data_IF_569064248019
#
_entry.id   IF_569064248019
#
_cell.length_a   1.000
_cell.length_b   1.000
_cell.length_c   1.000
_cell.angle_alpha   90.00
_cell.angle_beta   90.00
_cell.angle_gamma   90.00
#
_symmetry.space_group_name_H-M   'P 1'
#
loop_
_entity.id
_entity.type
_entity.pdbx_description
1 polymer ?
#
# COMPACT_ATOMS: atom_id res chain seq x y z
N UNK A 1 -23.11 12.76 21.80
CA UNK A 1 -21.83 12.47 21.10
C UNK A 1 -22.21 12.65 20.11
N UNK A 2 -21.51 13.99 19.42
CA UNK A 2 -21.70 14.74 17.71
C UNK A 2 -20.68 13.19 17.09
N UNK A 3 -21.35 12.90 16.18
CA UNK A 3 -20.34 11.77 14.95
C UNK A 3 -19.92 12.75 14.04
N UNK A 4 -18.65 13.12 14.38
CA UNK A 4 -18.20 13.76 12.93
C UNK A 4 -18.03 12.55 11.50
N UNK A 5 -19.51 13.32 11.03
CA UNK A 5 -19.55 12.46 9.32
C UNK A 5 -18.62 13.82 8.64
N UNK A 6 -17.51 13.69 8.68
CA UNK A 6 -16.69 14.23 7.37
C UNK A 6 -16.63 13.97 6.40
N UNK A 7 -17.43 14.25 5.52
CA UNK A 7 -17.36 13.86 3.84
C UNK A 7 -15.97 14.55 3.76
N UNK A 8 -14.78 13.86 3.51
CA UNK A 8 -13.51 14.93 3.18
C UNK A 8 -13.58 14.70 1.53
N UNK A 9 -14.16 16.06 0.75
CA UNK A 9 -14.16 16.15 -0.22
C UNK A 9 -12.60 16.51 -1.36
N UNK A 10 -12.38 15.69 -1.42
CA UNK A 10 -10.91 15.62 -1.94
C UNK A 10 -11.10 17.15 -2.98
N UNK A 11 -10.01 17.89 -2.41
CA UNK A 11 -10.03 19.12 -3.11
C UNK A 11 -9.28 19.05 -4.39
N UNK A 12 -10.22 19.56 -5.47
CA UNK A 12 -9.24 19.51 -7.24
C UNK A 12 -8.22 20.62 -7.43
N UNK A 13 -7.31 20.14 -7.13
CA UNK A 13 -5.72 20.59 -7.47
C UNK A 13 -6.13 21.94 -8.32
N UNK A 14 -5.84 22.64 -8.28
CA UNK A 14 -5.40 23.90 -9.63
C UNK A 14 -4.17 23.95 -10.23
N UNK A 15 -4.61 23.59 -11.68
CA UNK A 15 -3.70 23.54 -12.73
C UNK A 15 -1.97 23.81 -12.36
N UNK A 16 -1.93 25.17 -11.71
CA UNK A 16 -0.43 25.43 -11.32
C UNK A 16 -0.01 24.75 -10.26
N UNK A 17 -0.95 24.25 -9.31
CA UNK A 17 -0.55 23.04 -8.42
C UNK A 17 0.68 21.69 -9.07
N UNK A 18 -0.50 21.47 -10.05
CA UNK A 18 -0.41 20.22 -11.09
C UNK A 18 0.64 20.13 -11.66
N UNK A 19 0.88 21.19 -12.53
CA UNK A 19 2.42 21.77 -13.17
C UNK A 19 3.32 21.86 -12.20
N UNK A 20 3.50 22.46 -10.99
CA UNK A 20 4.39 22.37 -9.86
C UNK A 20 4.95 21.00 -9.80
N UNK A 21 3.62 20.39 -9.49
CA UNK A 21 3.88 18.50 -9.06
C UNK A 21 4.71 17.74 -10.14
N UNK A 22 4.36 18.59 -11.50
CA UNK A 22 4.99 18.00 -13.13
C UNK A 22 6.44 17.50 -12.43
N UNK A 23 7.25 19.36 -12.32
CA UNK A 23 8.50 19.28 -12.55
C UNK A 23 9.03 18.71 -11.54
N UNK A 24 8.06 18.88 -10.05
CA UNK A 24 8.85 17.74 -9.28
C UNK A 24 9.14 16.37 -9.57
N UNK A 25 8.04 15.67 -10.21
CA UNK A 25 7.88 14.50 -10.53
C UNK A 25 8.98 14.19 -11.86
N UNK A 26 9.62 15.12 -12.97
CA UNK A 26 9.98 15.02 -13.81
C UNK A 26 11.83 15.30 -13.39
N UNK A 27 12.23 16.02 -12.29
CA UNK A 27 12.74 15.75 -11.59
C UNK A 27 13.31 14.09 -10.75
N UNK A 28 12.47 13.72 -10.17
CA UNK A 28 12.44 12.41 -9.88
C UNK A 28 12.97 11.51 -10.22
N UNK A 29 11.87 11.02 -12.17
CA UNK A 29 11.99 10.19 -12.81
C UNK A 29 13.10 10.29 -13.91
N UNK A 30 14.00 11.78 -13.59
CA UNK A 30 15.64 11.90 -14.44
C UNK A 30 16.71 10.76 -13.49
N UNK A 31 16.56 10.46 -11.95
CA UNK A 31 17.33 10.17 -11.27
C UNK A 31 17.44 8.32 -12.18
N UNK A 32 18.97 8.48 -11.81
CA UNK A 32 19.37 7.06 -12.52
C UNK A 32 18.46 5.76 -11.69
N UNK A 33 18.28 6.00 -10.37
CA UNK A 33 17.49 4.86 -9.37
C UNK A 33 16.24 4.84 -9.76
N UNK A 34 15.74 5.21 -10.64
CA UNK A 34 14.09 5.40 -10.87
C UNK A 34 14.06 4.35 -12.37
N UNK A 35 13.15 3.86 -12.61
CA UNK A 35 12.34 3.12 -13.75
C UNK A 35 11.60 4.37 -14.26
N UNK A 36 11.66 5.25 -14.78
CA UNK A 36 10.50 5.89 -15.77
C UNK A 36 10.24 5.63 -16.56
N UNK A 37 10.09 4.29 -17.07
CA UNK A 37 9.16 3.88 -18.07
C UNK A 37 7.87 2.84 -17.14
N UNK A 38 8.38 2.89 -16.31
CA UNK A 38 7.21 2.24 -15.07
C UNK A 38 6.45 3.17 -14.25
N UNK A 39 6.77 4.42 -14.28
CA UNK A 39 6.46 5.56 -13.43
C UNK A 39 5.55 6.20 -14.29
N UNK A 40 4.45 6.57 -13.05
CA UNK A 40 3.53 7.50 -13.72
C UNK A 40 3.17 8.98 -13.22
N UNK A 41 2.33 9.54 -13.69
CA UNK A 41 2.15 11.42 -13.27
C UNK A 41 0.38 11.29 -13.33
N UNK A 42 -0.41 11.53 -12.50
CA UNK A 42 -1.71 11.75 -12.90
C UNK A 42 -1.70 13.12 -13.34
N UNK A 43 -2.16 13.22 -14.31
CA UNK A 43 -2.61 14.79 -14.81
C UNK A 43 -4.00 15.18 -14.01
N UNK A 44 -4.77 14.64 -13.29
CA UNK A 44 -6.05 15.10 -12.46
C UNK A 44 -5.69 15.24 -11.28
N UNK A 45 -4.71 14.88 -10.95
CA UNK A 45 -4.57 14.74 -9.26
C UNK A 45 -3.47 15.85 -8.94
N UNK A 46 -2.28 15.73 -10.21
CA UNK A 46 -0.49 16.06 -9.75
C UNK A 46 0.20 15.17 -8.87
N UNK A 47 -0.53 13.61 -7.94
CA UNK A 47 -0.14 13.32 -7.92
C UNK A 47 0.90 11.83 -8.57
N UNK A 48 1.76 10.75 -7.85
CA UNK A 48 2.75 10.24 -8.97
C UNK A 48 3.11 9.08 -8.32
N UNK A 49 3.33 7.81 -9.31
CA UNK A 49 3.79 6.73 -8.65
C UNK A 49 5.38 6.73 -9.22
N UNK A 50 6.17 6.13 -8.17
CA UNK A 50 7.60 6.02 -8.89
C UNK A 50 7.99 4.80 -8.96
N UNK A 51 8.59 4.23 -9.35
CA UNK A 51 9.12 2.56 -9.31
C UNK A 51 10.39 2.49 -9.38
N UNK A 52 11.07 2.71 -8.25
CA UNK A 52 12.25 2.27 -7.84
C UNK A 52 13.04 1.21 -8.42
N UNK A 53 14.46 1.76 -9.48
CA UNK A 53 15.16 0.12 -9.96
C UNK A 53 15.51 -0.38 -9.11
N UNK A 54 15.37 -1.97 -9.02
CA UNK A 54 15.42 -3.48 -8.56
C UNK A 54 14.60 -3.49 -7.20
N UNK A 55 13.08 -2.57 -7.39
CA UNK A 55 11.62 -2.98 -6.94
C UNK A 55 11.23 -4.61 -7.73
N UNK A 56 11.56 -5.79 -6.65
CA UNK A 56 10.91 -7.08 -7.21
C UNK A 56 9.70 -7.08 -7.42
N UNK A 57 9.50 -6.80 -8.81
CA UNK A 57 8.21 -7.65 -8.99
C UNK A 57 8.26 -9.18 -8.96
N UNK A 58 6.88 -9.77 -8.64
CA UNK A 58 7.31 -11.19 -8.53
C UNK A 58 7.17 -11.81 -10.18
N UNK A 59 7.75 -12.89 -10.27
CA UNK A 59 8.15 -13.60 -11.19
C UNK A 59 6.55 -13.95 -12.11
N UNK A 60 5.67 -13.87 -11.57
CA UNK A 60 4.21 -13.91 -11.80
C UNK A 60 4.09 -12.64 -12.55
N UNK A 61 3.57 -13.05 -13.60
CA UNK A 61 3.15 -11.42 -14.72
C UNK A 61 1.87 -10.81 -13.95
N UNK A 62 1.01 -11.54 -13.60
CA UNK A 62 -0.29 -10.90 -13.31
C UNK A 62 -0.04 -9.97 -11.60
N UNK A 63 0.72 -10.58 -10.91
CA UNK A 63 1.09 -9.73 -9.56
C UNK A 63 1.94 -8.51 -10.08
N UNK A 64 2.80 -8.58 -10.78
CA UNK A 64 3.85 -7.90 -11.69
C UNK A 64 2.46 -6.59 -12.04
N UNK A 65 1.34 -6.92 -12.87
CA UNK A 65 0.58 -5.93 -13.41
C UNK A 65 -0.67 -5.39 -12.63
N UNK A 66 -0.80 -5.84 -11.23
CA UNK A 66 -1.47 -5.82 -10.21
C UNK A 66 -1.07 -3.92 -9.43
N UNK A 67 0.65 -4.31 -9.00
CA UNK A 67 1.26 -3.80 -8.55
C UNK A 67 1.34 -2.27 -9.24
N UNK A 68 1.18 -2.03 -10.67
CA UNK A 68 1.35 -1.20 -10.93
C UNK A 68 -0.12 -0.56 -11.31
N UNK A 69 -0.99 -1.33 -11.49
CA UNK A 69 -2.54 -1.52 -11.50
C UNK A 69 -2.64 -0.32 -10.14
N UNK A 70 -2.18 -0.90 -8.98
CA UNK A 70 -2.29 -0.22 -7.63
C UNK A 70 -1.79 0.67 -7.28
N UNK A 71 -0.51 1.13 -8.07
CA UNK A 71 0.52 2.37 -8.02
C UNK A 71 -0.24 2.96 -8.42
N UNK A 72 -0.68 3.27 -9.59
CA UNK A 72 -1.66 3.97 -10.58
C UNK A 72 -2.64 4.45 -10.07
N UNK A 73 -3.24 3.58 -9.57
CA UNK A 73 -4.70 3.65 -8.35
C UNK A 73 -4.44 4.80 -7.42
N UNK A 74 -3.52 4.62 -6.89
CA UNK A 74 -2.88 5.73 -5.87
C UNK A 74 -3.05 6.74 -6.20
N UNK A 75 -1.89 7.08 -7.11
CA UNK A 75 -1.63 7.82 -7.63
C UNK A 75 -3.04 8.82 -8.50
N UNK A 76 -4.23 8.02 -8.98
CA UNK A 76 -5.24 8.85 -9.60
C UNK A 76 -6.04 9.34 -8.10
N UNK A 77 -5.93 8.68 -6.98
CA UNK A 77 -6.81 8.91 -6.02
C UNK A 77 -6.19 10.12 -5.30
N UNK A 78 -5.03 10.73 -5.93
CA UNK A 78 -4.47 12.13 -4.88
C UNK A 78 -3.24 11.70 -4.10
N UNK A 79 -2.75 10.77 -4.20
CA UNK A 79 -1.33 10.27 -3.47
C UNK A 79 -0.40 9.73 -4.19
N UNK A 80 1.05 10.24 -3.27
CA UNK A 80 2.11 9.79 -3.95
C UNK A 80 2.60 8.78 -3.54
N UNK A 81 2.82 7.92 -4.29
CA UNK A 81 3.57 6.13 -4.27
C UNK A 81 5.17 6.00 -4.42
N UNK A 82 5.91 5.61 -4.11
CA UNK A 82 6.72 5.16 -4.42
C UNK A 82 6.88 3.26 -4.04
N UNK A 83 7.08 2.63 -5.01
CA UNK A 83 7.61 1.43 -4.79
C UNK A 83 9.26 1.37 -4.48
N UNK A 84 9.56 0.46 -3.40
CA UNK A 84 10.95 0.59 -3.12
C UNK A 84 11.75 -1.25 -3.33
N UNK A 85 13.38 -0.73 -3.64
CA UNK A 85 14.00 -1.70 -3.87
C UNK A 85 13.80 -2.67 -2.74
N UNK A 86 13.65 -4.22 -3.36
CA UNK A 86 14.25 -5.59 -2.58
C UNK A 86 15.33 -6.17 -2.96
N UNK A 87 15.62 -6.47 -1.50
CA UNK A 87 16.88 -7.74 -1.87
C UNK A 87 17.66 -7.36 -1.35
N UNK A 88 18.78 -8.62 -1.14
CA UNK A 88 20.03 -8.19 -0.43
C UNK A 88 20.92 -7.12 -0.29
N UNK A 89 20.82 -6.88 -1.52
CA UNK A 89 21.60 -5.46 -2.07
C UNK A 89 21.28 -4.03 -1.15
N UNK A 90 19.91 -4.39 -1.37
CA UNK A 90 18.56 -3.33 -1.10
C UNK A 90 18.61 -2.97 0.94
N UNK A 91 19.31 -3.51 1.43
CA UNK A 91 18.94 -3.59 2.80
C UNK A 91 18.59 -2.52 3.74
N UNK A 92 18.94 -1.29 2.79
CA UNK A 92 18.51 0.24 3.98
C UNK A 92 17.04 -0.08 3.57
N UNK A 93 16.48 -0.41 2.56
CA UNK A 93 14.72 -0.52 2.39
C UNK A 93 14.18 -1.38 3.00
N UNK A 94 14.89 -2.56 3.92
CA UNK A 94 14.41 -3.40 4.56
C UNK A 94 13.57 -2.83 5.87
N UNK A 95 12.13 -3.06 5.52
CA UNK A 95 11.37 -2.84 6.91
C UNK A 95 11.32 -3.19 8.37
N UNK A 96 11.73 -4.47 7.85
CA UNK A 96 12.04 -5.34 8.91
C UNK A 96 12.99 -6.28 8.99
N UNK A 97 13.38 -6.83 9.81
CA UNK A 97 15.01 -7.84 10.30
C UNK A 97 14.33 -9.21 10.76
N UNK A 98 13.89 -10.33 10.38
CA UNK A 98 13.90 -11.44 11.37
C UNK A 98 15.43 -12.36 11.90
N UNK A 99 15.52 -12.22 13.10
CA UNK A 99 16.94 -13.22 13.14
C UNK A 99 16.03 -14.63 13.35
N UNK A 100 16.83 -15.73 12.60
CA UNK A 100 16.43 -16.96 12.65
C UNK A 100 17.68 -17.79 14.02
N UNK A 101 17.48 -18.72 14.36
CA UNK A 101 18.39 -19.51 15.17
C UNK A 101 19.17 -19.78 15.09
N UNK A 102 19.95 -19.62 13.97
CA UNK A 102 21.08 -19.88 13.94
C UNK A 102 21.71 -18.63 13.58
N UNK A 103 20.98 -17.25 13.94
CA UNK A 103 21.75 -15.76 13.64
C UNK A 103 21.63 -15.33 12.32
N UNK A 104 21.21 -16.14 11.49
CA UNK A 104 21.04 -15.90 10.07
C UNK A 104 20.20 -14.35 10.26
N UNK A 105 20.25 -13.25 9.28
CA UNK A 105 19.03 -12.29 9.57
C UNK A 105 18.36 -12.70 7.69
N UNK A 106 16.91 -12.23 8.17
CA UNK A 106 15.87 -12.57 7.10
C UNK A 106 15.64 -11.17 7.46
N UNK A 107 15.91 -10.38 6.09
CA UNK A 107 15.61 -8.70 5.72
C UNK A 107 14.01 -8.87 4.82
N UNK A 108 13.35 -8.08 5.54
CA UNK A 108 11.99 -8.02 4.76
C UNK A 108 11.54 -6.72 4.36
N UNK A 109 11.00 -6.59 3.10
CA UNK A 109 10.42 -5.57 2.68
C UNK A 109 9.20 -5.26 2.01
N UNK A 110 8.34 -3.95 2.63
CA UNK A 110 7.16 -3.78 2.39
C UNK A 110 7.48 -3.10 0.77
N UNK A 111 6.00 -2.99 -0.17
CA UNK A 111 5.73 -2.69 -1.14
C UNK A 111 6.56 -1.72 -1.57
N UNK A 112 6.36 -0.66 -0.57
CA UNK A 112 7.09 0.87 -0.91
C UNK A 112 6.42 1.89 0.38
N UNK A 113 6.07 3.51 -0.30
CA UNK A 113 5.73 4.00 0.65
C UNK A 113 4.15 4.74 -0.01
N UNK A 114 3.48 4.81 0.40
CA UNK A 114 1.97 5.65 0.43
C UNK A 114 2.37 6.99 0.79
N UNK A 115 2.23 8.09 0.49
CA UNK A 115 2.86 9.01 0.99
C UNK A 115 4.05 8.85 1.88
N UNK A 116 3.68 9.38 3.54
CA UNK A 116 5.22 9.04 3.88
C UNK A 116 4.96 7.72 5.03
N UNK A 117 4.11 7.18 4.61
CA UNK A 117 3.56 5.43 5.30
C UNK A 117 4.02 4.17 4.76
N UNK A 118 4.26 3.34 5.24
CA UNK A 118 5.69 1.94 4.68
C UNK A 118 4.09 1.13 4.40
N UNK A 119 3.68 0.38 3.09
CA UNK A 119 2.04 -0.43 2.58
C UNK A 119 3.00 -1.28 2.45
N UNK A 120 2.04 -1.95 2.50
CA UNK A 120 2.34 -3.73 1.64
C UNK A 120 0.54 -4.15 0.91
N UNK A 121 1.02 -5.09 0.37
CA UNK A 121 -0.21 -5.06 -0.83
C UNK A 121 -0.18 -6.35 -0.26
N UNK A 122 -1.92 -6.95 -0.83
CA UNK A 122 -2.03 -8.17 -0.78
C UNK A 122 -3.15 -7.84 -2.24
N UNK A 123 -3.52 -8.83 -3.00
CA UNK A 123 -4.18 -9.20 -4.04
C UNK A 123 -4.97 -10.45 -3.89
N UNK A 124 -5.96 -10.52 -3.32
CA UNK A 124 -6.56 -11.81 -3.48
C UNK A 124 -7.51 -12.33 -4.51
N UNK A 125 -7.44 -13.26 -5.12
CA UNK A 125 -7.92 -13.70 -6.29
C UNK A 125 -8.84 -14.93 -5.85
N UNK A 126 -9.02 -15.13 -4.74
CA UNK A 126 -9.94 -16.01 -4.19
C UNK A 126 -10.41 -16.09 -2.59
N UNK A 127 -11.54 -16.36 -2.36
CA UNK A 127 -11.87 -16.51 -0.59
C UNK A 127 -11.53 -17.84 -0.22
N UNK A 128 -10.89 -18.04 0.26
CA UNK A 128 -10.17 -19.67 0.66
C UNK A 128 -10.85 -20.25 1.77
N UNK A 129 -11.52 -19.19 2.63
CA UNK A 129 -12.11 -19.80 4.13
C UNK A 129 -13.34 -18.27 4.38
N UNK A 130 -12.75 -17.35 4.61
CA UNK A 130 -13.66 -16.40 5.18
C UNK A 130 -13.03 -15.28 4.32
N UNK A 131 -14.18 -14.01 3.82
CA UNK A 131 -13.30 -12.70 3.50
C UNK A 131 -12.61 -12.47 4.91
N UNK A 132 -13.36 -12.52 6.21
CA UNK A 132 -12.48 -11.87 7.46
C UNK A 132 -11.28 -12.09 7.62
N UNK A 133 -10.97 -13.38 7.28
CA UNK A 133 -10.31 -13.98 7.72
C UNK A 133 -8.71 -13.87 6.65
N UNK A 134 -9.22 -13.63 5.56
CA UNK A 134 -8.36 -13.11 3.91
C UNK A 134 -8.15 -11.67 4.79
N UNK A 135 -8.93 -11.13 5.11
CA UNK A 135 -8.29 -9.18 5.79
C UNK A 135 -7.17 -9.90 7.12
N UNK A 136 -7.63 -10.31 7.92
CA UNK A 136 -6.59 -10.78 8.91
C UNK A 136 -5.62 -11.14 8.42
N UNK A 137 -5.29 -11.94 7.77
CA UNK A 137 -4.26 -12.86 6.99
C UNK A 137 -3.30 -11.18 6.15
N UNK A 138 -4.09 -10.08 5.54
CA UNK A 138 -3.53 -9.41 4.94
C UNK A 138 -3.08 -8.36 6.35
N UNK A 139 -3.54 -8.32 7.36
CA UNK A 139 -2.78 -6.91 8.09
C UNK A 139 -2.00 -7.87 8.58
N UNK A 140 -1.63 -9.18 8.80
CA UNK A 140 -0.78 -10.01 9.04
C UNK A 140 0.21 -9.79 8.50
N UNK A 141 0.34 -9.85 7.66
CA UNK A 141 1.38 -9.80 6.61
C UNK A 141 2.13 -8.58 6.31
N UNK A 142 1.36 -7.52 6.49
CA UNK A 142 1.72 -5.99 6.62
C UNK A 142 2.35 -6.21 8.20
N UNK A 143 2.11 -6.31 9.08
CA UNK A 143 2.98 -6.62 10.33
C UNK A 143 3.89 -7.53 9.93
N UNK A 144 4.02 -8.24 9.44
CA UNK A 144 5.15 -9.31 9.26
C UNK A 144 6.60 -8.05 9.04
N UNK A 145 6.37 -7.82 7.88
CA UNK A 145 6.94 -6.41 6.78
C UNK A 145 7.40 -5.36 7.49
N UNK A 146 6.84 -5.28 8.82
CA UNK A 146 6.38 -3.47 9.56
C UNK A 146 5.93 -2.73 8.98
N UNK A 147 5.08 -2.91 7.90
CA UNK A 147 4.51 -2.01 7.04
C UNK A 147 3.40 -1.53 7.90
N UNK A 148 2.91 -0.23 7.99
CA UNK A 148 2.12 1.47 8.33
C UNK A 148 0.58 0.90 7.90
N UNK A 149 0.68 0.30 6.67
CA UNK A 149 -0.63 0.13 6.05
C UNK A 149 -1.00 -1.06 5.52
N UNK A 150 -1.68 -1.77 5.71
CA UNK A 150 -2.34 -3.09 4.96
C UNK A 150 -3.37 -2.57 3.98
N UNK A 151 -3.09 -2.59 2.68
CA UNK A 151 -3.05 -2.50 1.75
C UNK A 151 -3.86 -3.58 0.86
N UNK A 152 -5.48 -3.73 0.66
CA UNK A 152 -5.69 -4.76 -0.31
C UNK A 152 -6.37 -4.47 -1.62
N UNK A 153 -5.90 -4.79 -2.74
CA UNK A 153 -6.35 -4.76 -3.89
C UNK A 153 -7.53 -5.61 -4.44
N UNK A 154 -8.38 -5.15 -4.01
CA UNK A 154 -10.16 -6.28 -4.17
C UNK A 154 -10.11 -5.98 -6.07
N UNK A 155 -9.39 -6.29 -6.71
CA UNK A 155 -9.31 -6.44 -8.26
C UNK A 155 -10.36 -7.48 -8.58
N UNK A 156 -10.88 -8.07 -8.01
CA UNK A 156 -11.98 -9.08 -8.20
C UNK A 156 -13.50 -8.93 -7.16
N UNK A 157 -13.75 -7.74 -6.79
CA UNK A 157 -14.94 -7.25 -5.76
C UNK A 157 -15.10 -8.40 -5.09
N UNK A 158 -14.38 -8.97 -4.16
CA UNK A 158 -14.81 -10.18 -3.00
C UNK A 158 -15.36 -9.40 -2.19
N UNK A 159 -14.20 -8.30 -1.74
CA UNK A 159 -14.52 -7.91 -0.35
C UNK A 159 -16.33 -6.89 -0.15
N UNK A 160 -16.83 -6.92 0.92
CA UNK A 160 -18.11 -5.41 1.26
C UNK A 160 -17.28 -4.88 1.77
N UNK A 161 -17.64 -3.81 2.45
CA UNK A 161 -16.98 -3.17 3.87
C UNK A 161 -17.12 -3.70 4.98
N UNK A 162 -18.12 -4.50 5.36
CA UNK A 162 -18.52 -4.90 6.53
C UNK A 162 -17.19 -6.48 6.70
N UNK A 163 -16.85 -6.89 5.46
CA UNK A 163 -15.83 -8.14 5.74
C UNK A 163 -14.65 -7.51 6.21
N UNK A 164 -14.16 -5.88 5.85
CA UNK A 164 -13.26 -5.23 5.89
C UNK A 164 -12.82 -5.35 7.73
N UNK A 165 -14.33 -4.25 7.84
CA UNK A 165 -14.16 -4.14 9.25
C UNK A 165 -14.63 -5.34 10.59
N UNK A 166 -15.05 -6.09 9.59
CA UNK A 166 -15.03 -7.35 10.73
C UNK A 166 -13.93 -8.21 10.52
N UNK A 167 -12.53 -8.63 9.48
CA UNK A 167 -11.61 -8.62 9.64
C UNK A 167 -10.76 -7.62 10.31
N UNK A 168 -10.91 -6.60 10.72
CA UNK A 168 -10.07 -5.88 11.61
C UNK A 168 -10.42 -6.06 12.96
N UNK A 169 -11.76 -6.38 13.29
CA UNK A 169 -12.01 -6.78 14.78
C UNK A 169 -11.46 -8.30 14.68
N UNK A 170 -11.23 -8.75 14.07
CA UNK A 170 -11.22 -10.16 14.28
C UNK A 170 -9.67 -10.48 14.26
N UNK A 171 -8.74 -9.32 13.44
CA UNK A 171 -7.38 -9.28 13.55
C UNK A 171 -7.55 -8.70 15.33
N UNK A 172 -7.74 -7.71 15.98
CA UNK A 172 -7.83 -7.03 17.30
C UNK A 172 -8.40 -8.48 18.31
N UNK A 173 -9.07 -8.80 18.06
CA UNK A 173 -9.53 -10.35 18.92
C UNK A 173 -8.65 -10.95 19.27
N UNK A 174 -7.54 -11.13 18.24
CA UNK A 174 -6.51 -12.11 17.84
C UNK A 174 -5.15 -11.58 18.53
N UNK A 175 -5.26 -10.36 18.73
CA UNK A 175 -3.79 -9.83 19.17
C UNK A 175 -3.85 -8.48 20.08
N UNK A 176 -4.53 -8.69 21.60
CA UNK A 176 -4.35 -8.15 22.72
C UNK A 176 -3.37 -6.71 22.63
N UNK A 177 -2.23 -6.86 21.96
CA UNK A 177 -1.27 -5.70 21.91
C UNK A 177 -1.61 -4.94 20.35
N UNK A 178 -2.43 -5.51 19.59
CA UNK A 178 -2.60 -4.80 18.32
C UNK A 178 -2.74 -2.96 18.18
N UNK A 179 -2.50 -2.08 19.40
CA UNK A 179 -2.42 -0.89 19.32
C UNK A 179 -0.82 -0.66 19.19
N UNK A 180 0.18 -1.43 19.63
CA UNK A 180 1.74 -1.46 19.36
C UNK A 180 2.35 -2.14 18.12
N UNK A 181 1.52 -2.54 16.76
CA UNK A 181 1.38 -3.00 16.25
C UNK A 181 1.86 -2.11 15.10
N UNK A 182 2.68 -2.33 13.81
CA UNK A 182 2.85 -1.12 12.90
C UNK A 182 1.86 -0.79 12.40
N UNK A 183 0.79 -1.35 11.85
CA UNK A 183 -0.14 -1.36 11.17
C UNK A 183 -1.33 -0.54 11.26
N UNK A 184 -1.65 0.47 11.25
CA UNK A 184 -2.33 2.02 12.09
C UNK A 184 -3.76 1.92 11.16
N UNK A 185 -3.91 1.54 9.59
CA UNK A 185 -5.06 1.45 8.85
C UNK A 185 -4.93 0.47 7.62
N UNK A 186 -6.33 -0.16 7.49
CA UNK A 186 -6.05 -0.71 6.10
C UNK A 186 -6.82 -0.47 5.20
N UNK A 187 -6.03 -0.05 3.72
CA UNK A 187 -6.84 1.09 2.40
C UNK A 187 -7.01 -0.34 1.99
N UNK A 188 -8.19 0.10 0.99
CA UNK A 188 -8.59 -1.02 0.13
C UNK A 188 -8.76 -0.06 -1.21
N UNK A 189 -8.23 -0.53 -2.27
CA UNK A 189 -8.66 -0.50 -3.52
C UNK A 189 -9.17 -0.94 -4.60
N UNK A 190 -10.66 -0.55 -4.69
CA UNK A 190 -11.77 -1.57 -5.50
C UNK A 190 -11.36 -1.85 -6.67
N UNK A 191 -12.06 -2.59 -7.20
CA UNK A 191 -11.80 -2.97 -8.89
C UNK A 191 -12.21 -1.93 -9.59
N UNK A 192 -12.70 -0.99 -9.09
CA UNK A 192 -13.04 0.31 -9.94
C UNK A 192 -11.93 1.36 -9.39
N UNK A 193 -11.14 1.11 -9.40
CA UNK A 193 -9.75 1.63 -8.78
C UNK A 193 -10.14 2.68 -7.23
N UNK A 194 -10.96 2.67 -6.82
CA UNK A 194 -11.33 3.63 -6.08
C UNK A 194 -10.99 3.42 -4.59
N UNK A 195 -10.20 4.21 -3.82
CA UNK A 195 -9.59 3.69 -2.92
C UNK A 195 -10.50 3.93 -1.71
N UNK A 196 -10.39 3.47 -0.11
CA UNK A 196 -11.17 3.29 0.88
C UNK A 196 -10.33 3.19 1.78
N UNK A 197 -10.04 3.97 3.17
CA UNK A 197 -9.45 3.82 4.43
C UNK A 197 -10.66 3.33 5.45
N UNK A 198 -9.51 2.60 6.38
CA UNK A 198 -10.33 2.08 7.32
C UNK A 198 -9.69 2.00 8.21
N UNK A 199 -9.68 2.74 9.40
CA UNK A 199 -9.29 2.49 11.07
C UNK A 199 -9.49 1.79 11.75
N UNK A 200 -8.75 1.32 12.76
CA UNK A 200 -9.15 0.71 13.88
C UNK A 200 -9.83 1.32 14.61
N UNK A 201 -10.89 0.17 15.18
CA UNK A 201 -11.70 1.40 16.54
C UNK A 201 -10.61 1.68 18.18
N UNK A 202 -10.86 2.39 18.47
CA UNK A 202 -9.87 2.84 19.14
C UNK A 202 -10.64 2.67 20.87
#
# INVERSE_FOLDING_TARGET
>A
MSKASGNTRLLTPKQRQIDKARNEYNQIVSSSLVDASLSFFSEQTGAHAIFMKGHNHTDKIADAEAELEVARAIADNGINVTLTPEGDKYTMYATNVKINKDGSKKYKFAEGLMATYTYEQKTPTEINSSAESSVRLAINHANDKHAQIALIYDKHSLFHTKDIENGMKLYQSRHKAWKTKGVKAVVVISSKKILYEHHFDE
#
